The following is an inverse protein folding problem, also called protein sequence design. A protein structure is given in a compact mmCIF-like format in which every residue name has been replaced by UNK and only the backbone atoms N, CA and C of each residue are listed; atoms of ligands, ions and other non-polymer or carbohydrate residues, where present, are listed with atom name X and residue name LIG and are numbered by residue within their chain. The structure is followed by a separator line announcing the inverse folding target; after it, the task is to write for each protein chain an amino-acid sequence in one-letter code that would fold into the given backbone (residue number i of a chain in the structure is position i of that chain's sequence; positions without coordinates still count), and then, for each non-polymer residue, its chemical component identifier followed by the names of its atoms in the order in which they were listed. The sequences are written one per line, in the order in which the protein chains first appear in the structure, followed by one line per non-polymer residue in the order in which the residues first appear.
data_IF_291641116882
#
_entry.id   IF_291641116882
#
_cell.length_a   1.000
_cell.length_b   1.000
_cell.length_c   1.000
_cell.angle_alpha   90.00
_cell.angle_beta   90.00
_cell.angle_gamma   90.00
#
_symmetry.space_group_name_H-M   'P 1'
#
loop_
_entity.id
_entity.type
_entity.pdbx_description
1 polymer ?
#
# COMPACT_ATOMS: atom_id res chain seq x y z
N UNK A 1 -5.73 0.00 8.70
CA UNK A 1 -6.81 -0.10 7.92
C UNK A 1 -6.27 0.92 6.12
N UNK A 2 -6.89 0.24 5.27
CA UNK A 2 -6.96 1.18 4.22
C UNK A 2 -8.16 2.59 4.54
N UNK A 3 -7.86 3.41 4.56
CA UNK A 3 -9.37 4.26 4.40
C UNK A 3 -9.53 4.94 3.39
N UNK A 4 -8.36 4.86 2.44
CA UNK A 4 -8.44 5.24 0.92
C UNK A 4 -8.63 6.73 0.19
N UNK A 5 -9.54 6.83 -0.66
CA UNK A 5 -9.70 8.08 -1.24
C UNK A 5 -9.82 9.37 -0.43
N UNK A 6 -10.32 10.60 -0.02
CA UNK A 6 -10.35 11.43 0.48
C UNK A 6 -11.87 11.49 0.81
N UNK A 7 -12.20 11.60 -0.59
CA UNK A 7 -13.76 11.74 -1.49
C UNK A 7 -14.90 10.63 -1.01
N UNK A 8 -13.79 9.17 -0.43
CA UNK A 8 -15.11 8.02 0.39
C UNK A 8 -14.54 8.15 2.11
N UNK A 9 -14.09 9.22 2.82
CA UNK A 9 -13.64 9.16 3.95
C UNK A 9 -13.88 10.07 4.56
N UNK A 10 -14.93 10.32 5.37
CA UNK A 10 -15.58 11.58 5.87
C UNK A 10 -15.15 11.05 7.52
N UNK A 11 -15.42 12.42 8.53
CA UNK A 11 -15.20 12.35 9.68
C UNK A 11 -16.11 11.21 10.90
N UNK A 12 -17.52 10.61 10.05
CA UNK A 12 -17.52 9.53 10.69
C UNK A 12 -17.17 8.00 10.40
N UNK A 13 -16.69 7.57 9.48
CA UNK A 13 -15.78 6.58 9.02
C UNK A 13 -14.44 6.84 10.07
N UNK A 14 -13.77 7.64 9.85
CA UNK A 14 -12.67 7.54 10.47
C UNK A 14 -12.80 7.40 11.89
N UNK A 15 -13.33 8.27 12.58
CA UNK A 15 -14.20 8.22 14.50
C UNK A 15 -14.56 6.35 14.71
N UNK A 16 -15.18 6.04 13.20
CA UNK A 16 -15.74 4.04 13.37
C UNK A 16 -14.40 3.44 14.03
N UNK A 17 -13.21 3.62 12.51
CA UNK A 17 -12.04 3.03 12.22
C UNK A 17 -11.64 3.23 13.49
N UNK A 18 -11.45 4.11 14.08
CA UNK A 18 -10.32 4.54 15.34
C UNK A 18 -10.93 3.64 16.47
N UNK A 19 -12.52 3.69 16.79
CA UNK A 19 -12.77 3.13 17.97
C UNK A 19 -13.06 1.60 17.77
N UNK A 20 -12.90 0.92 16.56
CA UNK A 20 -12.65 -0.27 16.19
C UNK A 20 -11.34 -0.53 16.50
N UNK A 21 -10.44 0.40 16.92
CA UNK A 21 -8.74 -0.28 17.47
C UNK A 21 -7.88 -0.28 16.59
N UNK A 22 -8.44 0.00 15.18
CA UNK A 22 -7.25 0.47 14.06
C UNK A 22 -5.80 1.65 14.44
N UNK A 23 -4.96 1.10 14.64
CA UNK A 23 -3.46 1.13 14.61
C UNK A 23 -3.03 1.74 13.67
N UNK A 24 -3.30 1.73 12.37
CA UNK A 24 -2.68 2.71 11.59
C UNK A 24 -3.58 2.62 10.39
N UNK A 25 -3.96 3.50 9.45
CA UNK A 25 -4.80 4.27 8.40
C UNK A 25 -3.64 4.85 7.38
N UNK A 26 -4.39 4.41 6.22
CA UNK A 26 -3.59 5.26 4.86
C UNK A 26 -4.67 6.04 4.29
N UNK A 27 -4.27 7.22 4.24
CA UNK A 27 -4.93 8.24 3.12
C UNK A 27 -4.21 8.66 2.17
N UNK A 28 -4.42 8.15 0.62
CA UNK A 28 -3.98 8.00 -0.27
C UNK A 28 -3.76 9.16 -1.23
N UNK A 29 -3.07 9.94 -1.27
CA UNK A 29 -3.59 11.26 -1.91
C UNK A 29 -2.91 11.07 -3.50
N UNK A 30 -1.91 10.12 -3.94
CA UNK A 30 -1.13 9.82 -5.49
C UNK A 30 -0.72 11.19 -5.68
N UNK A 31 -0.95 12.21 -5.82
CA UNK A 31 -0.36 13.45 -5.68
C UNK A 31 -0.92 14.70 -5.29
N UNK A 32 -0.42 16.01 -5.22
CA UNK A 32 -0.95 17.05 -4.76
C UNK A 32 -0.96 18.16 -6.22
N UNK A 33 -1.41 17.53 -7.29
CA UNK A 33 -1.66 18.25 -8.41
C UNK A 33 -2.96 18.67 -8.51
N UNK A 34 -3.41 19.08 -8.84
CA UNK A 34 -4.94 18.96 -8.84
C UNK A 34 -5.70 18.29 -10.42
N UNK A 35 -4.47 18.85 -11.52
CA UNK A 35 -4.40 18.76 -13.11
C UNK A 35 -3.95 17.22 -13.03
N UNK A 36 -2.88 16.91 -12.10
CA UNK A 36 -2.64 15.29 -12.29
C UNK A 36 -3.43 14.26 -11.94
N UNK A 37 -4.26 15.00 -10.39
CA UNK A 37 -5.40 14.28 -10.06
C UNK A 37 -6.78 14.05 -11.08
N UNK A 38 -6.86 15.02 -11.69
CA UNK A 38 -8.15 14.59 -13.32
C UNK A 38 -7.77 13.79 -14.41
N UNK A 39 -5.95 13.87 -14.41
CA UNK A 39 -5.69 13.05 -15.61
C UNK A 39 -5.77 11.58 -15.25
N UNK A 40 -5.72 11.57 -14.21
CA UNK A 40 -5.93 9.79 -13.14
C UNK A 40 -6.88 9.71 -13.54
N UNK A 41 -8.30 10.33 -13.72
CA UNK A 41 -9.36 10.48 -13.03
C UNK A 41 -9.82 10.33 -11.38
N UNK A 42 -9.40 11.21 -10.73
CA UNK A 42 -9.55 10.88 -9.26
C UNK A 42 -10.46 12.49 -8.85
N UNK A 43 -11.61 12.19 -8.20
CA UNK A 43 -12.57 13.22 -7.67
C UNK A 43 -12.33 14.48 -7.35
N UNK A 44 -11.15 13.74 -6.31
CA UNK A 44 -10.49 14.92 -5.06
C UNK A 44 -9.74 15.48 -5.06
N UNK A 45 -10.03 16.67 -4.69
CA UNK A 45 -8.54 17.58 -5.12
C UNK A 45 -7.37 17.89 -3.67
N UNK A 46 -6.48 18.51 -4.04
CA UNK A 46 -5.33 18.52 -2.72
C UNK A 46 -5.81 19.13 -1.86
N UNK A 47 -6.77 20.08 -1.77
CA UNK A 47 -7.70 20.36 -0.43
C UNK A 47 -8.46 19.34 0.04
N UNK A 48 -8.96 18.48 -0.48
CA UNK A 48 -9.99 17.55 0.49
C UNK A 48 -8.63 16.47 1.03
N UNK A 49 -7.54 16.62 0.11
CA UNK A 49 -6.60 15.61 0.79
C UNK A 49 -5.78 16.20 2.23
N UNK A 50 -5.97 17.32 2.12
CA UNK A 50 -5.56 18.29 3.44
C UNK A 50 -6.48 17.92 4.32
N UNK A 51 -7.91 18.33 4.45
CA UNK A 51 -9.19 18.57 4.87
C UNK A 51 -9.29 16.94 5.98
N UNK A 52 -9.12 15.76 4.83
CA UNK A 52 -9.51 14.58 5.21
C UNK A 52 -7.81 14.19 6.14
N UNK A 53 -6.87 14.98 5.87
CA UNK A 53 -5.96 14.24 6.41
C UNK A 53 -6.11 15.22 8.37
N UNK A 54 -6.47 16.05 8.48
CA UNK A 54 -6.51 17.00 9.52
C UNK A 54 -7.67 16.79 10.13
N UNK A 55 -8.75 15.91 9.68
CA UNK A 55 -9.93 15.52 9.90
C UNK A 55 -9.63 14.30 11.08
N UNK A 56 -8.79 13.69 10.20
CA UNK A 56 -8.13 12.48 10.78
C UNK A 56 -7.38 12.38 12.36
N UNK A 57 -6.05 13.41 11.90
CA UNK A 57 -5.57 13.60 12.97
C UNK A 57 -6.70 14.08 14.58
N UNK A 58 -7.48 15.09 13.81
CA UNK A 58 -8.75 15.58 15.35
C UNK A 58 -9.26 14.44 15.69
N UNK A 59 -9.39 13.32 15.01
CA UNK A 59 -10.21 12.32 15.78
C UNK A 59 -8.98 11.41 16.24
N UNK A 60 -8.29 11.50 16.08
CA UNK A 60 -7.21 11.27 16.96
C UNK A 60 -5.87 9.72 16.37
N UNK A 61 -6.01 9.65 15.17
CA UNK A 61 -5.38 8.97 14.37
C UNK A 61 -3.68 9.45 13.90
N UNK A 62 -2.92 8.30 15.18
CA UNK A 62 -1.76 8.81 15.24
C UNK A 62 -0.46 8.37 14.43
N UNK A 63 -1.04 6.87 13.41
CA UNK A 63 0.11 6.69 12.57
C UNK A 63 -0.93 6.90 11.38
N UNK A 64 -0.43 7.56 9.68
CA UNK A 64 -1.26 7.65 8.92
C UNK A 64 -0.14 7.21 8.04
N UNK A 65 -0.13 6.50 6.55
CA UNK A 65 0.49 6.71 6.16
C UNK A 65 -0.16 7.41 4.53
N UNK A 66 1.00 7.97 3.71
CA UNK A 66 0.32 8.98 2.64
C UNK A 66 1.65 8.00 1.60
N UNK A 67 0.23 7.66 0.10
CA UNK A 67 0.69 6.98 -0.93
C UNK A 67 1.27 7.99 -2.15
N UNK A 68 2.33 7.98 -2.38
CA UNK A 68 2.63 8.98 -3.74
C UNK A 68 2.63 8.16 -4.65
N UNK A 69 3.01 8.67 -6.33
CA UNK A 69 3.29 7.87 -7.08
C UNK A 69 4.06 8.88 -7.96
N UNK A 70 5.03 8.60 -8.31
CA UNK A 70 6.35 9.20 -9.06
C UNK A 70 5.37 8.84 -10.85
N UNK A 71 5.68 8.99 -11.83
CA UNK A 71 5.32 8.92 -13.21
C UNK A 71 3.80 8.99 -13.91
N UNK A 72 2.88 9.73 -12.64
CA UNK A 72 1.73 10.21 -12.95
C UNK A 72 1.75 10.77 -14.51
N UNK A 73 0.78 10.30 -15.38
CA UNK A 73 0.69 11.40 -16.70
C UNK A 73 0.24 12.37 -16.54
N UNK A 74 0.87 13.46 -17.27
CA UNK A 74 0.95 14.93 -16.73
C UNK A 74 2.10 15.47 -15.77
N UNK A 75 2.13 15.11 -14.84
CA UNK A 75 2.97 14.91 -13.80
C UNK A 75 4.65 15.36 -14.10
N UNK A 76 4.88 16.14 -13.50
CA UNK A 76 6.88 17.26 -13.55
C UNK A 76 7.14 16.76 -12.65
N UNK A 77 9.23 16.54 -12.59
CA UNK A 77 9.95 16.73 -11.30
C UNK A 77 9.59 17.28 -10.82
N UNK A 78 9.29 18.57 -10.65
CA UNK A 78 8.60 19.65 -9.87
C UNK A 78 7.54 19.46 -9.18
N UNK A 79 6.52 18.98 -9.87
CA UNK A 79 5.17 18.59 -9.51
C UNK A 79 5.18 17.62 -8.69
N UNK A 80 5.83 16.54 -8.99
CA UNK A 80 6.32 15.58 -7.86
C UNK A 80 7.18 16.09 -6.47
N UNK A 81 7.66 16.65 -6.50
CA UNK A 81 8.69 17.08 -5.77
C UNK A 81 8.21 18.46 -4.57
N UNK A 82 7.20 18.86 -5.10
CA UNK A 82 6.19 19.49 -4.70
C UNK A 82 5.12 18.83 -3.73
N UNK A 83 4.47 17.90 -4.14
CA UNK A 83 3.62 16.77 -3.66
C UNK A 83 4.74 16.05 -2.36
N UNK A 84 5.57 15.79 -2.80
CA UNK A 84 6.28 15.25 -1.67
C UNK A 84 6.95 16.57 -0.70
N UNK A 85 7.14 17.41 -0.41
CA UNK A 85 7.28 18.11 0.23
C UNK A 85 5.84 18.65 0.78
N UNK A 86 5.04 18.56 0.20
CA UNK A 86 3.58 18.50 1.12
C UNK A 86 3.34 17.57 1.44
N UNK A 87 3.56 16.42 1.66
CA UNK A 87 3.37 15.09 2.16
C UNK A 87 4.42 15.24 3.23
N UNK A 88 5.78 15.90 3.63
CA UNK A 88 6.88 16.18 4.04
C UNK A 88 6.03 17.40 5.44
N UNK A 89 5.75 17.88 5.13
CA UNK A 89 4.98 19.01 5.58
C UNK A 89 3.91 18.45 6.63
N UNK A 90 3.11 17.67 6.41
CA UNK A 90 2.19 17.15 6.80
C UNK A 90 2.11 16.33 8.09
N UNK A 91 3.55 15.92 7.88
CA UNK A 91 4.00 15.03 8.98
C UNK A 91 3.79 13.85 9.35
N UNK A 92 3.24 13.17 8.12
CA UNK A 92 2.55 11.70 8.94
C UNK A 92 3.78 10.98 9.14
N UNK A 93 3.27 9.83 9.70
CA UNK A 93 4.39 8.61 10.21
C UNK A 93 4.88 8.07 9.17
N UNK A 94 4.36 7.75 8.02
CA UNK A 94 4.78 6.89 7.08
C UNK A 94 4.66 7.50 6.24
N UNK A 95 5.12 7.40 4.76
CA UNK A 95 5.06 7.99 3.30
C UNK A 95 5.51 6.90 2.33
N UNK A 96 4.83 6.59 1.67
CA UNK A 96 4.90 5.11 0.55
C UNK A 96 5.53 6.06 -1.07
N UNK A 97 6.41 5.62 -1.49
CA UNK A 97 6.56 6.01 -3.31
C UNK A 97 6.26 5.01 -3.80
N UNK A 98 5.28 4.86 -4.68
CA UNK A 98 5.08 4.12 -6.00
C UNK A 98 5.15 4.51 -7.41
N UNK A 99 6.16 3.94 -8.01
CA UNK A 99 6.07 3.76 -9.18
C UNK A 99 5.20 3.50 -10.38
N UNK A 100 5.19 4.09 -11.18
CA UNK A 100 3.99 4.28 -12.05
C UNK A 100 4.25 2.53 -12.83
N UNK A 101 3.11 1.75 -12.34
CA UNK A 101 2.85 0.47 -13.35
C UNK A 101 1.91 0.64 -14.44
N UNK A 102 2.28 0.18 -15.52
CA UNK A 102 1.62 0.18 -16.87
C UNK A 102 1.35 -1.16 -17.03
N UNK A 103 -0.18 -1.12 -16.20
CA UNK A 103 -0.74 -2.84 -16.57
C UNK A 103 -1.40 -2.84 -18.53
N UNK A 104 -1.39 -4.22 -18.84
CA UNK A 104 -1.49 -4.06 -20.51
C UNK A 104 -2.94 -3.52 -20.11
N UNK A 105 -4.28 -3.57 -19.51
CA UNK A 105 -5.63 -3.19 -19.74
C UNK A 105 -5.86 -1.55 -19.24
N UNK A 106 -4.77 -1.00 -18.75
CA UNK A 106 -5.30 0.10 -18.12
C UNK A 106 -5.35 1.55 -19.00
N UNK A 107 -6.23 2.27 -18.66
CA UNK A 107 -6.63 3.34 -19.99
C UNK A 107 -5.52 3.74 -20.18
N UNK A 108 -4.14 3.84 -19.22
CA UNK A 108 -3.40 4.97 -19.67
C UNK A 108 -2.62 4.09 -20.74
N UNK A 109 -2.55 2.70 -20.74
CA UNK A 109 -1.93 2.04 -22.42
C UNK A 109 -2.65 2.39 -23.62
N UNK A 110 -3.89 2.23 -23.49
CA UNK A 110 -4.64 2.34 -24.51
C UNK A 110 -4.72 3.56 -24.92
N UNK A 111 -4.69 4.57 -23.98
CA UNK A 111 -4.77 5.92 -24.66
C UNK A 111 -3.15 6.36 -25.13
N UNK A 112 -2.13 5.82 -25.11
CA UNK A 112 -0.54 6.30 -25.50
C UNK A 112 -0.06 6.78 -24.55
N UNK A 113 -0.69 7.51 -23.58
CA UNK A 113 -0.44 8.59 -22.40
C UNK A 113 1.18 7.99 -21.68
N UNK A 114 2.16 7.53 -22.56
CA UNK A 114 3.27 6.74 -21.68
C UNK A 114 3.83 8.57 -20.86
N UNK A 115 4.07 8.44 -19.95
CA UNK A 115 5.01 9.68 -19.09
C UNK A 115 6.47 8.94 -19.57
N UNK A 116 7.14 10.14 -19.24
CA UNK A 116 8.44 10.20 -19.92
C UNK A 116 9.44 9.52 -18.94
N UNK A 117 9.91 8.35 -19.66
CA UNK A 117 10.78 7.92 -18.44
C UNK A 117 12.33 8.19 -17.81
N UNK A 118 12.65 9.52 -18.68
CA UNK A 118 13.62 10.28 -17.93
C UNK A 118 13.05 11.20 -16.58
N UNK A 119 12.12 11.40 -16.37
CA UNK A 119 11.57 12.03 -15.49
C UNK A 119 11.42 11.32 -14.63
N UNK A 120 10.90 10.55 -14.51
CA UNK A 120 10.73 9.12 -13.32
C UNK A 120 12.08 8.72 -12.64
N UNK A 121 12.51 8.73 -13.26
CA UNK A 121 14.57 8.14 -12.02
C UNK A 121 14.38 10.05 -11.41
N UNK A 122 14.21 10.86 -11.66
CA UNK A 122 14.39 12.86 -10.94
C UNK A 122 13.76 12.37 -9.98
N UNK A 123 12.18 12.15 -10.36
CA UNK A 123 11.18 12.20 -9.04
C UNK A 123 11.84 10.98 -8.04
N UNK A 124 11.70 9.85 -8.12
CA UNK A 124 12.63 8.93 -7.31
C UNK A 124 13.80 9.28 -6.79
N UNK A 125 15.15 9.99 -7.14
CA UNK A 125 15.62 10.75 -6.56
C UNK A 125 15.87 11.64 -5.93
N UNK A 126 14.54 12.47 -5.64
CA UNK A 126 13.85 13.47 -4.69
C UNK A 126 13.25 12.43 -3.59
N UNK A 127 13.29 11.64 -3.66
CA UNK A 127 13.43 10.57 -2.54
C UNK A 127 14.28 10.60 -0.87
N UNK A 128 15.58 11.72 -1.27
CA UNK A 128 16.55 12.26 -0.36
C UNK A 128 15.78 13.26 0.23
N UNK A 129 14.64 13.93 0.42
CA UNK A 129 14.17 14.68 1.00
C UNK A 129 13.36 14.13 2.17
N UNK A 130 13.05 13.03 1.99
CA UNK A 130 12.24 12.05 2.79
C UNK A 130 13.52 11.93 4.33
N UNK A 131 15.13 11.21 3.55
CA UNK A 131 15.69 11.24 4.57
C UNK A 131 16.49 12.19 5.14
N UNK A 132 16.34 13.88 4.84
CA UNK A 132 17.01 15.03 5.58
C UNK A 132 15.41 15.86 6.46
N UNK A 133 14.44 15.09 6.04
CA UNK A 133 13.18 14.87 7.24
C UNK A 133 13.36 14.09 8.26
N UNK A 134 14.08 13.09 8.47
CA UNK A 134 14.28 12.11 9.26
C UNK A 134 13.18 10.45 9.06
N UNK A 135 12.64 10.39 7.94
CA UNK A 135 12.28 9.21 7.24
C UNK A 135 13.27 8.04 6.94
N UNK A 136 13.46 7.16 7.44
CA UNK A 136 13.82 5.48 6.54
C UNK A 136 13.32 5.03 6.02
N UNK A 137 13.80 4.41 4.76
CA UNK A 137 13.33 3.08 4.07
C UNK A 137 13.19 1.59 4.81
N UNK A 138 12.13 1.59 4.90
CA UNK A 138 11.68 0.36 5.87
C UNK A 138 11.50 -1.18 5.05
N UNK A 139 10.68 -1.20 3.97
CA UNK A 139 10.29 -2.10 2.98
C UNK A 139 10.25 -1.56 1.46
N UNK A 140 10.94 -2.17 0.49
CA UNK A 140 10.98 -2.09 -0.60
C UNK A 140 10.03 -3.07 -1.56
N UNK A 141 9.61 -2.90 -2.75
CA UNK A 141 9.35 -3.84 -3.34
C UNK A 141 9.30 -3.78 -4.83
N UNK A 142 9.46 -4.75 -5.99
CA UNK A 142 9.59 -4.34 -7.39
C UNK A 142 8.16 -4.65 -8.09
N UNK A 143 6.92 -4.27 -9.03
CA UNK A 143 6.40 -5.02 -9.39
C UNK A 143 6.78 -5.32 -11.47
N UNK A 144 6.67 -6.10 -11.66
CA UNK A 144 6.51 -6.26 -12.97
C UNK A 144 5.79 -5.29 -13.74
N UNK A 145 6.72 -4.65 -14.59
CA UNK A 145 6.34 -3.55 -15.39
C UNK A 145 6.36 -2.08 -14.59
N UNK A 146 6.80 -1.75 -13.82
CA UNK A 146 7.19 -0.78 -13.43
C UNK A 146 8.39 -0.12 -14.26
N UNK A 147 7.94 1.19 -14.25
CA UNK A 147 8.50 1.93 -15.32
C UNK A 147 10.35 1.85 -14.91
N UNK A 148 10.84 2.09 -15.98
CA UNK A 148 12.80 1.39 -15.60
C UNK A 148 13.16 0.88 -14.46
N UNK A 149 12.13 -0.55 -14.62
CA UNK A 149 12.49 -1.46 -13.23
C UNK A 149 12.88 -0.54 -12.24
N UNK A 150 12.34 0.42 -11.63
CA UNK A 150 12.03 1.13 -10.44
C UNK A 150 11.63 0.05 -9.04
N UNK A 151 11.95 0.35 -7.95
CA UNK A 151 11.38 -0.01 -6.97
C UNK A 151 10.45 1.14 -6.11
N UNK A 152 9.65 0.34 -5.39
CA UNK A 152 8.92 1.07 -4.67
C UNK A 152 8.84 0.94 -2.95
N UNK A 153 8.87 2.32 -2.97
CA UNK A 153 10.05 2.10 -1.31
C UNK A 153 8.67 3.00 -0.31
N UNK A 154 9.04 2.27 0.43
CA UNK A 154 7.87 2.67 2.03
C UNK A 154 8.73 2.98 3.11
N UNK A 155 8.63 4.47 3.11
CA UNK A 155 9.40 5.35 4.40
C UNK A 155 8.75 5.54 5.62
N UNK A 156 9.28 5.67 6.58
CA UNK A 156 8.39 5.75 7.94
C UNK A 156 9.70 6.56 8.73
N UNK A 157 9.27 7.14 10.15
CA UNK A 157 9.36 7.56 10.85
C UNK A 157 9.76 6.46 12.17
N UNK A 158 10.98 6.33 12.99
CA UNK A 158 11.62 5.07 13.67
C UNK A 158 10.47 5.32 14.49
N UNK A 159 10.24 3.50 14.59
CA UNK A 159 8.99 3.20 15.36
C UNK A 159 7.69 2.69 14.62
N UNK A 160 7.72 3.12 13.32
CA UNK A 160 6.54 3.53 12.75
C UNK A 160 6.51 2.28 11.90
N UNK A 161 7.05 1.19 11.52
CA UNK A 161 7.27 0.42 10.68
C UNK A 161 6.14 -0.38 10.65
N UNK A 162 5.25 -0.90 9.29
CA UNK A 162 3.78 -1.48 9.09
C UNK A 162 4.57 -2.62 8.84
N UNK A 163 4.58 -3.54 10.41
CA UNK A 163 4.73 -5.03 10.45
C UNK A 163 4.08 -5.93 9.00
N UNK A 164 3.11 -5.71 8.70
CA UNK A 164 2.18 -6.07 7.51
C UNK A 164 3.20 -5.83 6.63
N UNK A 165 3.61 -5.07 6.33
CA UNK A 165 4.55 -4.46 5.22
C UNK A 165 6.08 -5.57 4.78
N UNK A 166 6.57 -5.61 6.47
CA UNK A 166 7.56 -6.56 6.52
C UNK A 166 7.60 -7.63 6.38
N UNK A 167 6.53 -8.44 7.00
CA UNK A 167 5.86 -10.00 6.91
C UNK A 167 5.67 -10.44 5.80
N UNK A 168 4.93 -9.59 4.72
CA UNK A 168 4.61 -9.52 3.07
C UNK A 168 5.53 -9.62 2.28
N UNK A 169 6.71 -8.59 2.15
CA UNK A 169 7.37 -8.55 1.37
C UNK A 169 8.75 -9.78 2.05
N UNK A 170 9.35 -9.77 3.15
CA UNK A 170 10.43 -10.62 3.95
C UNK A 170 9.90 -12.16 3.62
N UNK A 171 8.96 -12.51 3.66
CA UNK A 171 8.10 -14.08 3.52
C UNK A 171 8.46 -14.35 4.80
N UNK A 172 8.38 -13.89 5.91
CA UNK A 172 9.09 -14.13 7.21
C UNK A 172 7.98 -15.10 7.73
N UNK A 173 6.28 -14.54 7.51
CA UNK A 173 5.49 -14.73 8.14
C UNK A 173 4.30 -15.41 7.47
N UNK A 174 3.02 -15.76 8.40
CA UNK A 174 2.04 -16.72 7.86
C UNK A 174 1.66 -16.03 8.03
N UNK A 175 0.76 -15.21 6.91
CA UNK A 175 -0.55 -14.20 6.58
C UNK A 175 -1.71 -15.11 6.38
N UNK A 176 -3.20 -14.78 7.26
CA UNK A 176 -4.62 -15.62 6.87
C UNK A 176 -5.00 -14.30 6.20
N UNK A 177 -5.63 -14.85 4.70
CA UNK A 177 -6.09 -14.06 3.98
C UNK A 177 -7.78 -14.25 4.17
N UNK A 178 -8.78 -12.94 4.11
CA UNK A 178 -9.82 -13.09 4.06
C UNK A 178 -10.68 -12.54 3.19
N UNK A 179 -11.71 -12.74 2.48
CA UNK A 179 -12.20 -11.89 1.81
C UNK A 179 -12.08 -12.45 -0.12
N UNK A 180 -12.88 -12.06 -1.06
CA UNK A 180 -12.37 -12.33 -2.36
C UNK A 180 -11.37 -11.78 -3.23
N UNK A 181 -10.65 -12.80 -3.84
CA UNK A 181 -9.46 -12.70 -4.28
C UNK A 181 -8.19 -12.75 -3.00
N UNK A 182 -8.47 -13.13 -1.85
CA UNK A 182 -7.27 -13.22 -0.87
C UNK A 182 -6.37 -14.15 -1.33
N UNK A 183 -5.71 -14.10 -0.69
CA UNK A 183 -4.42 -15.35 -0.95
C UNK A 183 -4.38 -15.46 0.79
N UNK A 184 -4.25 -16.59 1.12
CA UNK A 184 -3.20 -17.32 2.69
C UNK A 184 -1.97 -17.66 2.30
N UNK A 185 -1.03 -16.89 2.80
CA UNK A 185 0.15 -17.58 2.74
C UNK A 185 1.16 -18.32 3.92
N UNK A 186 1.39 -19.66 3.57
CA UNK A 186 1.70 -20.34 4.62
C UNK A 186 3.42 -19.82 4.43
N UNK A 187 4.40 -20.03 5.76
CA UNK A 187 5.68 -20.48 5.77
C UNK A 187 6.01 -21.02 6.49
N UNK A 188 6.71 -22.18 6.22
CA UNK A 188 7.46 -23.34 6.91
C UNK A 188 8.10 -22.40 8.03
N UNK A 189 7.76 -23.04 9.67
CA UNK A 189 8.59 -22.35 10.46
C UNK A 189 10.15 -22.97 10.79
N UNK A 190 11.12 -21.53 11.30
CA UNK A 190 12.57 -22.51 11.71
C UNK A 190 13.48 -21.72 10.44
N UNK A 191 12.61 -22.01 8.84
CA UNK A 191 13.67 -21.86 8.15
C UNK A 191 13.77 -19.80 7.39
N UNK A 192 14.91 -19.24 7.52
CA UNK A 192 15.28 -18.49 6.68
C UNK A 192 14.64 -18.62 5.37
N UNK A 193 13.78 -18.16 4.40
CA UNK A 193 13.25 -18.94 3.16
C UNK A 193 12.86 -19.89 3.25
N UNK A 194 11.97 -20.58 4.10
CA UNK A 194 11.45 -21.95 4.19
C UNK A 194 10.41 -22.35 2.72
N UNK A 195 9.55 -23.64 3.13
CA UNK A 195 9.07 -23.46 1.84
C UNK A 195 7.25 -22.61 2.40
N UNK A 196 7.13 -22.06 1.29
CA UNK A 196 5.96 -20.99 0.88
C UNK A 196 4.87 -22.09 0.30
N UNK A 197 3.87 -21.90 0.64
CA UNK A 197 2.27 -22.72 0.25
C UNK A 197 0.98 -21.16 0.52
N UNK A 198 0.10 -21.84 -0.85
CA UNK A 198 -0.68 -20.74 -0.57
C UNK A 198 -2.42 -21.50 -1.10
N UNK A 199 -2.93 -21.07 -0.12
CA UNK A 199 -3.96 -20.99 -0.36
C UNK A 199 -5.21 -19.53 -0.94
N UNK A 200 -5.90 -20.12 -2.07
CA UNK A 200 -6.55 -18.98 -2.96
C UNK A 200 -7.88 -19.26 -2.33
N UNK A 201 -8.57 -17.93 -2.20
CA UNK A 201 -9.95 -17.75 -2.44
C UNK A 201 -10.60 -17.74 -3.16
N UNK A 202 -11.96 -17.21 -3.89
CA UNK A 202 -12.70 -17.14 -5.25
C UNK A 202 -12.46 -15.99 -5.33
N UNK A 203 -11.70 -15.22 -6.80
CA UNK A 203 -11.65 -13.75 -6.77
C UNK A 203 -12.73 -13.20 -7.06
N UNK A 204 -13.71 -13.75 -7.72
CA UNK A 204 -14.80 -12.65 -7.59
C UNK A 204 -16.19 -12.94 -6.36
N UNK A 205 -16.39 -11.75 -5.72
CA UNK A 205 -17.12 -11.85 -4.78
C UNK A 205 -18.14 -12.11 -4.69
N UNK A 206 -19.30 -12.93 -5.94
CA UNK A 206 -20.07 -13.70 -6.33
C UNK A 206 -19.70 -15.23 -5.77
N UNK A 207 -18.72 -15.56 -6.44
CA UNK A 207 -18.27 -16.91 -6.29
C UNK A 207 -17.98 -17.09 -4.74
N UNK A 208 -17.07 -15.89 -4.26
CA UNK A 208 -16.67 -16.27 -2.73
C UNK A 208 -17.72 -16.39 -2.01
N UNK A 209 -19.23 -15.30 -2.33
CA UNK A 209 -20.48 -15.84 -1.10
C UNK A 209 -20.76 -17.63 -1.44
N UNK A 210 -21.03 -17.22 -3.06
CA UNK A 210 -21.71 -18.67 -3.27
C UNK A 210 -20.75 -20.07 -3.18
N UNK A 211 -19.61 -19.95 -2.95
CA UNK A 211 -18.83 -21.43 -2.65
C UNK A 211 -18.22 -20.85 -1.12
N UNK A 212 -18.94 -20.51 -0.08
CA UNK A 212 -18.04 -20.03 0.86
C UNK A 212 -17.87 -21.38 1.60
N UNK A 213 -18.55 -22.52 1.71
CA UNK A 213 -18.12 -23.69 2.47
C UNK A 213 -17.11 -24.56 2.00
N UNK A 214 -16.47 -24.23 0.27
CA UNK A 214 -15.67 -24.78 -0.13
C UNK A 214 -14.61 -23.65 0.23
N UNK A 215 -14.27 -22.74 0.43
CA UNK A 215 -13.21 -21.66 0.96
C UNK A 215 -12.83 -22.26 2.30
N UNK A 216 -14.16 -22.22 3.76
CA UNK A 216 -13.67 -22.60 4.27
C UNK A 216 -12.98 -24.53 4.82
N UNK A 217 -13.91 -25.16 3.82
CA UNK A 217 -12.74 -26.67 3.49
C UNK A 217 -11.28 -26.01 3.13
N UNK A 218 -11.34 -25.84 1.86
CA UNK A 218 -9.85 -25.02 1.89
C UNK A 218 -8.67 -25.00 2.88
N UNK A 219 -9.49 -23.87 4.11
CA UNK A 219 -8.91 -23.31 5.01
C UNK A 219 -8.08 -24.64 6.25
N UNK A 220 -8.72 -25.58 5.97
CA UNK A 220 -8.24 -26.57 7.02
C UNK A 220 -6.79 -27.03 5.98
N UNK A 221 -6.34 -26.86 5.09
CA UNK A 221 -5.02 -26.88 4.66
C UNK A 221 -3.98 -26.12 5.63
N UNK A 222 -4.29 -24.81 5.92
CA UNK A 222 -3.43 -24.17 7.13
C UNK A 222 -2.80 -25.18 8.58
N UNK A 223 -3.95 -25.58 8.77
CA UNK A 223 -3.96 -27.05 9.88
C UNK A 223 -2.88 -28.17 9.40
N UNK A 224 -3.49 -28.78 7.94
CA UNK A 224 -2.41 -29.75 7.17
C UNK A 224 -1.13 -29.34 7.08
N UNK A 225 -0.79 -27.81 6.64
CA UNK A 225 0.26 -27.66 6.39
C UNK A 225 1.31 -27.45 7.92
N UNK A 226 0.95 -27.25 9.04
CA UNK A 226 1.78 -27.13 10.39
C UNK A 226 1.77 -28.07 10.85
N UNK A 227 0.86 -29.55 11.07
CA UNK A 227 0.80 -30.53 11.31
C UNK A 227 2.29 -31.29 10.68
N UNK A 228 2.70 -30.53 9.47
CA UNK A 228 3.91 -31.27 9.31
C UNK A 228 4.95 -31.34 9.60
N UNK A 229 5.16 -30.09 10.38
CA UNK A 229 6.42 -29.41 11.61
C UNK A 229 5.90 -29.74 12.92
N UNK A 230 5.87 -30.20 13.48
CA UNK A 230 5.37 -30.94 15.10
C UNK A 230 5.99 -30.20 16.20
N UNK A 231 7.07 -29.86 15.91
CA UNK A 231 8.30 -29.14 16.95
C UNK A 231 8.70 -28.10 16.77
N UNK A 232 7.57 -27.17 16.60
CA UNK A 232 7.95 -25.71 16.27
C UNK A 232 6.96 -24.70 16.90
N UNK A 233 6.96 -24.97 18.17
CA UNK A 233 5.86 -24.48 19.41
C UNK A 233 6.79 -24.32 20.51
N UNK A 234 7.78 -24.83 21.08
CA UNK A 234 8.70 -25.11 22.00
C UNK A 234 10.13 -24.02 21.37
N UNK A 235 9.97 -22.63 21.76
CA UNK A 235 11.10 -22.04 21.92
C UNK A 235 11.01 -20.97 22.07
#
# INVERSE_FOLDING_TARGET
VEAGRPDCTDEEKLRIIKEYGATRISINPQTFSDEVLRNIGRRHTAQDILDCYRTARRVGHDNINMDLIAGLPGDTVEGFRHSLQTAIDLDPENITVHTLTLKRASNLVVEHRAADYADVAAMVESCELLEKAGYRPYYLYRQKGTLQNLENVGWCKPGYECLYNIYIMEEVHTILSAGAGGSTKLVAPGARHGKIERIFNYKYPTEYIDRFDTILARKEGVKQFYDQYPNCGES
#
